data_IF_717890776851
#
_entry.id   IF_717890776851
#
_cell.length_a   1.000
_cell.length_b   1.000
_cell.length_c   1.000
_cell.angle_alpha   90.00
_cell.angle_beta   90.00
_cell.angle_gamma   90.00
#
_symmetry.space_group_name_H-M   'P 1'
#
loop_
_entity.id
_entity.type
_entity.pdbx_description
1 polymer ?
#
# COMPACT_ATOMS: atom_id res chain seq x y z
N UNK A 1 -5.99 -24.71 -17.31
CA UNK A 1 -4.98 -24.86 -16.50
C UNK A 1 -4.90 -24.30 -15.09
N UNK A 2 -5.44 -25.08 -13.84
CA UNK A 2 -5.43 -24.39 -12.65
C UNK A 2 -5.41 -26.24 -12.27
N UNK A 3 -4.67 -26.96 -11.77
CA UNK A 3 -4.90 -27.29 -10.15
C UNK A 3 -3.31 -27.99 -9.92
N UNK A 4 -2.72 -26.84 -9.72
CA UNK A 4 -1.34 -27.17 -8.63
C UNK A 4 -1.47 -27.96 -7.58
N UNK A 5 -2.45 -27.44 -6.82
CA UNK A 5 -2.54 -28.39 -5.52
C UNK A 5 -2.27 -29.58 -5.40
N UNK A 6 -3.46 -30.15 -6.56
CA UNK A 6 -3.78 -31.73 -6.90
C UNK A 6 -2.49 -32.30 -7.30
N UNK A 7 -2.20 -31.14 -8.49
CA UNK A 7 -0.81 -32.13 -8.77
C UNK A 7 0.13 -32.72 -7.68
N UNK A 8 0.43 -31.78 -6.61
CA UNK A 8 0.81 -32.31 -5.53
C UNK A 8 0.32 -33.19 -4.34
N UNK A 9 -0.81 -32.89 -4.36
CA UNK A 9 -1.76 -34.23 -3.59
C UNK A 9 -1.17 -35.34 -4.30
N UNK A 10 -1.46 -35.63 -5.94
CA UNK A 10 -1.59 -37.27 -6.40
C UNK A 10 -0.10 -37.13 -6.49
N UNK A 11 1.17 -36.11 -6.92
CA UNK A 11 2.57 -36.70 -6.66
C UNK A 11 2.65 -37.52 -5.23
N UNK A 12 2.49 -36.81 -4.11
CA UNK A 12 2.77 -36.84 -2.99
C UNK A 12 2.33 -38.48 -3.01
N UNK A 13 1.04 -38.54 -2.72
CA UNK A 13 0.22 -40.44 -2.81
C UNK A 13 1.02 -41.34 -4.27
N UNK A 14 1.37 -41.07 -4.91
CA UNK A 14 2.42 -41.55 -5.65
C UNK A 14 3.26 -42.48 -5.02
N UNK A 15 4.15 -40.66 -4.55
CA UNK A 15 5.86 -41.12 -3.93
C UNK A 15 5.10 -41.96 -2.48
N UNK A 16 3.96 -42.27 -1.75
CA UNK A 16 3.64 -43.01 -0.58
C UNK A 16 3.23 -44.00 -1.18
N UNK A 17 2.64 -44.21 -1.81
CA UNK A 17 2.14 -45.82 -2.28
C UNK A 17 3.68 -46.75 -2.84
N UNK A 18 5.11 -45.97 -3.61
CA UNK A 18 6.02 -46.32 -3.98
C UNK A 18 6.96 -46.80 -2.58
N UNK A 19 6.66 -45.56 -1.91
CA UNK A 19 7.44 -46.21 -0.70
C UNK A 19 7.09 -47.34 0.32
N UNK A 20 5.55 -47.47 0.63
CA UNK A 20 4.94 -48.53 0.61
C UNK A 20 4.77 -50.00 -0.12
N UNK A 21 5.20 -49.92 -1.25
CA UNK A 21 5.50 -51.06 -2.07
C UNK A 21 6.92 -51.65 -1.98
N UNK A 22 8.15 -50.63 -1.58
CA UNK A 22 9.55 -50.45 -1.57
C UNK A 22 9.54 -51.12 -0.02
N UNK A 23 8.74 -50.92 0.70
CA UNK A 23 8.85 -51.32 2.20
C UNK A 23 9.80 -49.92 3.09
N UNK A 24 9.85 -48.79 2.42
CA UNK A 24 10.52 -47.83 2.81
C UNK A 24 9.71 -46.96 3.70
N UNK A 25 10.18 -46.09 4.34
CA UNK A 25 9.49 -44.93 5.07
C UNK A 25 8.96 -44.13 4.19
N UNK A 26 8.02 -43.58 4.24
CA UNK A 26 7.33 -42.66 3.90
C UNK A 26 8.08 -41.55 3.98
N UNK A 27 7.69 -40.68 2.77
CA UNK A 27 8.87 -39.42 1.95
C UNK A 27 7.75 -38.26 3.16
N UNK A 28 8.79 -37.54 3.91
CA UNK A 28 8.35 -36.43 4.29
C UNK A 28 7.50 -35.82 3.49
N UNK A 29 6.40 -34.95 4.23
CA UNK A 29 5.77 -33.85 3.01
C UNK A 29 6.66 -32.66 2.99
N UNK A 30 6.54 -31.90 1.89
CA UNK A 30 7.86 -30.85 1.87
C UNK A 30 7.13 -29.39 3.19
N UNK A 31 7.79 -29.37 4.17
CA UNK A 31 7.54 -28.24 4.93
C UNK A 31 7.94 -26.84 4.72
N UNK A 32 6.78 -26.42 4.38
CA UNK A 32 6.85 -24.61 3.23
C UNK A 32 6.08 -23.93 4.25
N UNK A 33 7.31 -23.17 5.01
CA UNK A 33 6.63 -21.92 5.93
C UNK A 33 6.83 -20.54 5.39
N UNK A 34 5.82 -19.68 6.23
CA UNK A 34 6.35 -18.14 5.41
C UNK A 34 7.73 -17.88 6.03
N UNK A 35 8.20 -16.68 5.54
CA UNK A 35 10.01 -16.37 5.69
C UNK A 35 9.19 -15.16 7.09
N UNK A 36 9.94 -15.66 8.44
CA UNK A 36 10.00 -14.69 9.15
C UNK A 36 9.97 -13.06 8.60
N UNK A 37 8.99 -12.36 9.33
CA UNK A 37 8.91 -10.56 8.60
C UNK A 37 10.19 -10.12 8.09
N UNK A 38 11.48 -10.31 9.40
CA UNK A 38 12.83 -9.31 9.22
C UNK A 38 13.43 -9.88 8.12
N UNK A 39 13.21 -11.26 7.82
CA UNK A 39 13.88 -11.94 6.85
C UNK A 39 12.87 -11.62 5.50
N UNK A 40 11.92 -11.56 5.37
CA UNK A 40 11.05 -11.40 4.44
C UNK A 40 11.34 -9.68 3.77
N UNK A 41 11.25 -8.96 4.86
CA UNK A 41 11.69 -8.01 4.27
C UNK A 41 13.23 -7.25 3.69
N UNK A 42 14.16 -8.09 4.83
CA UNK A 42 15.70 -8.09 4.05
C UNK A 42 15.68 -8.22 2.62
N UNK A 43 14.40 -9.24 2.14
CA UNK A 43 14.35 -9.60 0.47
C UNK A 43 13.77 -8.80 -0.10
N UNK A 44 13.23 -8.14 -0.01
CA UNK A 44 12.05 -7.11 -0.58
C UNK A 44 12.96 -6.60 -1.72
N UNK A 45 12.69 -6.45 -2.77
CA UNK A 45 13.36 -4.84 -3.96
C UNK A 45 13.54 -6.02 -5.43
N UNK A 46 14.66 -5.40 -6.12
CA UNK A 46 14.13 -5.90 -7.51
C UNK A 46 15.44 -6.62 -7.79
N UNK A 47 15.28 -7.74 -8.83
CA UNK A 47 16.72 -8.59 -8.34
C UNK A 47 16.61 -8.48 -10.19
N UNK A 48 17.84 -8.97 -11.05
CA UNK A 48 17.70 -9.51 -11.98
C UNK A 48 17.78 -7.54 -13.14
N UNK A 49 18.03 -7.78 -14.37
CA UNK A 49 17.76 -6.30 -15.55
C UNK A 49 17.27 -6.97 -16.40
N UNK A 50 16.53 -6.21 -17.25
CA UNK A 50 15.80 -5.90 -18.11
C UNK A 50 14.19 -6.71 -18.29
N UNK A 51 13.62 -7.74 -18.66
CA UNK A 51 12.88 -8.65 -18.53
C UNK A 51 12.94 -10.15 -18.01
N UNK A 52 14.22 -9.91 -18.10
CA UNK A 52 14.67 -11.30 -16.93
C UNK A 52 15.39 -10.80 -15.31
N UNK A 53 14.15 -10.94 -14.83
CA UNK A 53 14.34 -10.67 -13.21
C UNK A 53 13.24 -10.84 -12.71
N UNK A 54 12.77 -10.22 -11.28
CA UNK A 54 12.11 -10.60 -10.40
C UNK A 54 11.88 -9.43 -9.48
N UNK A 55 11.02 -8.80 -9.00
CA UNK A 55 10.31 -7.81 -7.93
C UNK A 55 9.94 -8.44 -6.44
N UNK A 56 10.87 -8.57 -5.77
CA UNK A 56 10.61 -9.55 -3.98
C UNK A 56 9.21 -8.17 -3.68
N UNK A 57 8.25 -8.72 -2.67
CA UNK A 57 7.08 -7.77 -2.13
C UNK A 57 7.21 -8.59 -1.08
N UNK A 58 6.96 -7.76 -0.38
CA UNK A 58 6.42 -8.35 1.10
C UNK A 58 4.96 -7.43 1.78
N UNK A 59 4.20 -8.52 1.83
CA UNK A 59 3.06 -7.88 1.67
C UNK A 59 1.70 -9.04 2.74
N UNK A 60 1.05 -8.40 3.55
CA UNK A 60 0.56 -8.78 4.64
C UNK A 60 0.97 -10.65 5.29
N UNK A 61 2.01 -10.00 5.85
CA UNK A 61 2.82 -11.46 6.05
C UNK A 61 3.33 -12.82 5.05
N UNK A 62 3.28 -12.30 3.71
CA UNK A 62 4.04 -13.00 2.98
C UNK A 62 4.88 -12.65 1.96
N UNK A 63 5.71 -13.35 1.18
CA UNK A 63 6.41 -12.63 0.20
C UNK A 63 5.86 -13.29 -1.05
N UNK A 64 6.34 -12.56 -1.91
CA UNK A 64 6.03 -12.58 -3.32
C UNK A 64 7.05 -12.51 -4.16
N UNK A 65 6.65 -12.91 -5.13
CA UNK A 65 7.46 -12.41 -6.38
C UNK A 65 6.58 -12.11 -7.86
N UNK A 66 7.20 -11.00 -8.63
CA UNK A 66 6.77 -10.34 -9.49
C UNK A 66 7.71 -10.83 -10.86
N UNK A 67 7.47 -11.25 -11.85
CA UNK A 67 8.20 -11.44 -13.09
C UNK A 67 8.71 -9.98 -13.86
N UNK A 68 9.76 -9.61 -13.81
CA UNK A 68 9.39 -8.08 -14.66
C UNK A 68 9.02 -8.45 -16.46
N UNK A 69 9.05 -9.61 -16.70
CA UNK A 69 8.25 -9.88 -18.26
C UNK A 69 6.78 -10.18 -17.83
N UNK A 70 6.22 -9.68 -16.67
CA UNK A 70 4.63 -9.98 -16.47
C UNK A 70 4.61 -11.95 -16.72
N UNK A 71 3.22 -11.95 -16.03
CA UNK A 71 3.09 -13.11 -15.92
C UNK A 71 1.89 -13.01 -15.09
N UNK A 72 2.07 -14.35 -12.97
CA UNK A 72 1.69 -13.88 -12.66
C UNK A 72 2.78 -13.88 -11.33
N UNK A 73 1.60 -13.31 -10.35
CA UNK A 73 2.49 -13.46 -8.77
C UNK A 73 2.64 -14.10 -8.36
N UNK A 74 3.97 -14.82 -7.68
CA UNK A 74 4.29 -16.02 -7.12
C UNK A 74 4.10 -15.91 -5.59
N UNK A 75 3.63 -16.42 -4.75
CA UNK A 75 3.73 -16.63 -3.56
C UNK A 75 4.84 -17.41 -3.33
N UNK A 76 5.97 -16.77 -2.60
CA UNK A 76 7.01 -17.61 -1.72
C UNK A 76 7.22 -18.01 -0.37
N UNK A 77 7.36 -19.48 -0.16
CA UNK A 77 7.42 -19.80 1.24
C UNK A 77 9.07 -20.41 1.43
N UNK A 78 9.93 -20.39 2.30
CA UNK A 78 10.94 -21.06 2.76
C UNK A 78 10.59 -22.63 2.96
N UNK A 79 11.40 -23.41 2.26
CA UNK A 79 11.81 -24.75 2.31
C UNK A 79 13.48 -24.84 2.69
N UNK A 80 13.61 -25.38 4.11
CA UNK A 80 15.25 -24.98 4.34
C UNK A 80 15.88 -23.94 4.00
N UNK A 81 16.47 -23.80 3.13
CA UNK A 81 17.46 -22.53 3.13
C UNK A 81 16.93 -21.66 1.82
N UNK A 82 15.80 -22.66 1.35
CA UNK A 82 15.57 -21.90 -0.78
C UNK A 82 14.07 -20.92 -0.22
N UNK A 83 13.43 -20.33 -1.25
CA UNK A 83 12.65 -19.78 -1.46
C UNK A 83 12.08 -20.46 -2.71
N UNK A 84 11.00 -21.23 -2.29
CA UNK A 84 9.62 -21.77 -3.19
C UNK A 84 8.79 -21.16 -3.51
N UNK A 85 8.30 -21.16 -5.13
CA UNK A 85 7.39 -20.83 -5.23
C UNK A 85 5.74 -21.81 -4.75
N UNK A 86 5.18 -21.41 -3.85
CA UNK A 86 3.84 -22.04 -3.82
C UNK A 86 2.33 -21.25 -3.57
N UNK A 87 2.18 -21.01 -4.84
CA UNK A 87 0.61 -20.41 -5.63
C UNK A 87 -0.21 -21.70 -6.25
N UNK A 88 -1.69 -21.19 -6.15
CA UNK A 88 -2.40 -22.08 -6.85
C UNK A 88 -1.77 -22.58 -8.17
N UNK A 89 -1.55 -21.67 -9.13
CA UNK A 89 -1.32 -21.67 -10.79
C UNK A 89 -0.11 -22.24 -11.04
N UNK A 90 1.28 -22.11 -9.88
CA UNK A 90 2.49 -22.64 -9.82
C UNK A 90 2.99 -23.08 -8.26
N UNK A 91 4.06 -23.97 -8.56
CA UNK A 91 4.29 -24.32 -7.56
C UNK A 91 5.61 -25.27 -7.97
N UNK A 92 7.27 -25.06 -6.95
CA UNK A 92 7.97 -25.73 -7.10
C UNK A 92 9.60 -25.01 -7.63
N UNK A 93 9.02 -24.16 -8.29
CA UNK A 93 10.44 -22.90 -9.02
C UNK A 93 11.02 -22.60 -7.60
N UNK A 94 12.35 -22.55 -7.26
CA UNK A 94 13.16 -22.46 -6.30
C UNK A 94 14.44 -21.63 -6.58
N UNK A 95 14.71 -20.66 -5.65
CA UNK A 95 16.04 -19.85 -6.09
C UNK A 95 16.21 -19.83 -4.25
N UNK A 96 17.98 -20.16 -4.07
CA UNK A 96 18.76 -19.41 -2.72
C UNK A 96 18.30 -17.86 -2.85
N UNK A 97 18.32 -17.40 -1.94
CA UNK A 97 18.25 -15.80 -1.38
C UNK A 97 20.09 -16.08 -1.45
N UNK A 98 21.18 -15.32 -1.50
CA UNK A 98 22.43 -14.88 -1.04
C UNK A 98 22.70 -13.53 -0.94
N UNK A 99 23.31 -13.45 0.76
CA UNK A 99 24.04 -11.98 0.67
C UNK A 99 25.28 -12.53 0.83
N UNK A 100 26.20 -12.10 -0.11
CA UNK A 100 28.00 -12.18 0.50
C UNK A 100 28.56 -11.04 -0.15
N UNK A 101 29.34 -10.62 1.45
CA UNK A 101 29.85 -9.47 1.45
C UNK A 101 29.27 -8.31 1.39
N UNK A 102 27.68 -8.39 1.32
CA UNK A 102 26.88 -7.17 1.06
C UNK A 102 26.27 -7.41 -0.60
N UNK A 103 26.94 -8.22 -1.23
CA UNK A 103 26.13 -8.44 -2.81
C UNK A 103 24.81 -9.24 -2.41
N UNK A 104 23.78 -8.70 -2.57
CA UNK A 104 22.56 -9.69 -2.41
C UNK A 104 22.21 -10.22 -3.65
N UNK A 105 21.60 -11.31 -3.86
CA UNK A 105 21.30 -12.12 -4.97
C UNK A 105 20.25 -12.90 -4.65
N UNK A 106 19.72 -13.67 -6.03
CA UNK A 106 18.75 -14.59 -6.30
C UNK A 106 19.74 -15.63 -6.86
N UNK A 107 19.41 -16.86 -6.49
CA UNK A 107 20.05 -18.12 -7.68
C UNK A 107 19.02 -18.95 -7.79
N UNK A 108 19.26 -19.38 -8.76
CA UNK A 108 18.99 -20.86 -9.27
C UNK A 108 19.76 -21.56 -9.82
N UNK A 109 19.52 -22.64 -10.24
CA UNK A 109 20.37 -24.05 -11.08
C UNK A 109 21.19 -24.73 -10.16
N UNK A 110 22.11 -25.68 -10.61
CA UNK A 110 22.53 -26.48 -9.65
C UNK A 110 24.32 -25.62 -9.04
N UNK A 111 24.90 -26.01 -7.71
CA UNK A 111 26.02 -25.21 -7.86
C UNK A 111 27.17 -25.46 -8.99
N UNK A 112 27.16 -26.38 -9.87
CA UNK A 112 28.32 -26.25 -10.93
C UNK A 112 27.59 -25.76 -12.46
N UNK A 113 26.55 -25.23 -12.18
CA UNK A 113 25.64 -24.06 -13.37
C UNK A 113 24.78 -23.22 -12.67
N UNK A 114 24.89 -22.29 -12.03
CA UNK A 114 24.26 -20.83 -11.14
C UNK A 114 23.78 -20.15 -11.79
N UNK A 115 22.54 -19.52 -12.01
CA UNK A 115 21.86 -18.46 -12.69
C UNK A 115 21.48 -17.38 -11.18
N UNK A 116 22.03 -16.20 -11.68
CA UNK A 116 22.23 -14.74 -10.31
C UNK A 116 21.63 -14.08 -11.01
N UNK A 117 20.36 -13.60 -10.31
CA UNK A 117 19.90 -12.14 -10.34
C UNK A 117 20.26 -11.41 -9.51
N UNK A 118 21.67 -10.23 -9.57
CA UNK A 118 21.90 -9.86 -8.64
C UNK A 118 20.41 -8.43 -8.21
N UNK A 119 20.50 -8.17 -6.78
CA UNK A 119 19.84 -7.15 -6.63
C UNK A 119 19.96 -5.98 -6.89
N UNK A 120 19.18 -4.80 -7.54
CA UNK A 120 19.55 -3.88 -8.28
C UNK A 120 20.17 -2.73 -6.99
N UNK A 121 20.27 -2.12 -7.08
CA UNK A 121 21.12 -0.89 -5.98
C UNK A 121 19.93 -0.06 -5.56
N UNK A 122 18.72 0.06 -4.72
CA UNK A 122 17.95 0.92 -4.46
C UNK A 122 18.10 1.87 -4.29
N UNK A 123 18.97 3.15 -4.86
CA UNK A 123 19.05 4.09 -4.74
C UNK A 123 18.68 5.18 -5.29
N UNK A 124 18.36 4.73 -6.53
CA UNK A 124 17.62 5.44 -7.59
C UNK A 124 16.35 5.59 -7.52
N UNK A 125 15.21 6.79 -7.59
CA UNK A 125 13.50 6.62 -7.91
C UNK A 125 13.59 6.21 -9.23
N UNK A 126 12.70 5.17 -9.71
CA UNK A 126 12.16 4.75 -10.88
C UNK A 126 12.01 5.97 -12.43
N UNK A 127 12.47 6.00 -13.04
CA UNK A 127 12.58 7.73 -14.17
C UNK A 127 10.88 7.45 -14.31
N UNK A 128 10.68 8.97 -14.74
CA UNK A 128 9.33 9.45 -14.92
C UNK A 128 9.19 8.82 -16.39
N UNK A 129 7.88 8.57 -16.67
CA UNK A 129 7.30 8.18 -17.57
C UNK A 129 6.77 9.34 -18.58
N UNK A 130 6.57 9.00 -19.88
CA UNK A 130 5.66 10.11 -20.80
C UNK A 130 4.56 10.52 -19.94
N UNK A 131 4.03 11.64 -20.06
CA UNK A 131 3.08 12.46 -19.00
C UNK A 131 1.63 11.86 -19.56
N UNK A 132 1.67 11.69 -21.44
CA UNK A 132 0.73 11.01 -21.77
C UNK A 132 0.42 9.67 -21.18
N UNK A 133 0.89 8.86 -20.57
CA UNK A 133 0.12 7.09 -20.32
C UNK A 133 -0.47 7.58 -18.41
N UNK A 134 -0.63 8.92 -18.11
CA UNK A 134 -0.73 9.13 -16.74
C UNK A 134 -2.25 9.04 -16.58
N UNK A 135 -2.68 9.83 -17.90
CA UNK A 135 -3.99 9.31 -18.07
C UNK A 135 -4.89 7.78 -18.08
N UNK A 136 -4.25 7.25 -18.19
CA UNK A 136 -4.08 6.03 -19.11
C UNK A 136 -3.88 4.76 -17.75
N UNK A 137 -3.41 5.34 -16.54
CA UNK A 137 -3.36 4.40 -15.42
C UNK A 137 -4.51 4.46 -14.22
N UNK A 138 -4.85 3.63 -13.93
CA UNK A 138 -5.59 3.09 -13.08
C UNK A 138 -7.11 2.24 -13.62
N UNK A 139 -8.23 1.49 -12.95
CA UNK A 139 -8.74 0.80 -13.03
C UNK A 139 -9.92 1.15 -14.10
N UNK A 140 -10.09 0.03 -14.72
CA UNK A 140 -11.36 -0.06 -15.99
C UNK A 140 -12.38 -1.36 -15.77
N UNK A 141 -13.43 -1.15 -16.06
CA UNK A 141 -14.39 -2.04 -15.97
C UNK A 141 -15.28 -2.21 -14.99
N UNK A 142 -15.58 -3.73 -14.11
CA UNK A 142 -16.65 -3.51 -13.26
C UNK A 142 -15.82 -4.17 -11.88
N UNK A 143 -16.55 -4.24 -10.65
CA UNK A 143 -16.25 -4.98 -9.20
C UNK A 143 -15.54 -6.11 -9.31
N UNK A 144 -16.44 -7.04 -10.23
CA UNK A 144 -16.50 -8.53 -10.86
C UNK A 144 -15.29 -8.54 -11.85
N UNK A 145 -15.11 -7.63 -12.69
CA UNK A 145 -14.08 -7.44 -13.52
C UNK A 145 -13.16 -6.50 -14.20
N UNK A 146 -12.36 -6.72 -12.98
CA UNK A 146 -11.28 -5.12 -13.36
C UNK A 146 -10.28 -5.44 -14.12
N UNK A 147 -10.02 -4.59 -14.93
CA UNK A 147 -8.58 -4.37 -15.74
C UNK A 147 -8.21 -3.19 -15.50
N UNK A 148 -7.28 -3.36 -14.57
CA UNK A 148 -6.11 -2.39 -14.09
C UNK A 148 -4.58 -1.81 -15.07
N UNK A 149 -4.68 -0.95 -15.50
CA UNK A 149 -3.59 0.18 -16.03
C UNK A 149 -2.62 0.28 -15.06
N UNK A 150 -1.20 -0.33 -15.44
CA UNK A 150 -0.39 0.43 -14.88
C UNK A 150 0.93 0.86 -15.61
N UNK A 151 2.11 1.31 -15.56
CA UNK A 151 2.91 1.19 -15.73
C UNK A 151 4.12 0.63 -14.53
N UNK A 152 5.33 -0.23 -15.57
CA UNK A 152 5.99 -1.18 -15.07
C UNK A 152 7.25 -1.06 -15.77
N UNK A 153 8.74 -0.54 -15.42
CA UNK A 153 9.81 -0.76 -16.21
C UNK A 153 10.09 -0.26 -17.29
N UNK A 154 9.58 1.00 -17.64
CA UNK A 154 8.93 1.80 -18.65
C UNK A 154 7.95 1.17 -19.48
N UNK A 155 7.15 0.60 -19.55
CA UNK A 155 6.17 0.30 -20.60
C UNK A 155 4.72 -0.16 -19.74
N UNK A 156 4.03 0.06 -19.97
CA UNK A 156 1.87 -0.13 -19.70
C UNK A 156 1.73 -1.40 -19.57
N UNK A 157 1.39 -2.15 -18.95
CA UNK A 157 1.32 -3.43 -18.37
C UNK A 157 -0.50 -3.30 -18.10
N UNK A 158 -1.05 -4.40 -18.12
CA UNK A 158 -2.25 -4.81 -17.92
C UNK A 158 -2.53 -5.96 -16.98
N UNK A 159 -3.12 -5.23 -15.57
CA UNK A 159 -3.32 -6.56 -14.89
C UNK A 159 -5.08 -6.80 -14.85
N UNK A 160 -5.11 -7.95 -15.33
CA UNK A 160 -7.03 -8.43 -15.81
C UNK A 160 -6.67 -9.96 -15.29
N UNK A 161 -8.11 -10.43 -14.95
CA UNK A 161 -8.32 -11.91 -14.56
C UNK A 161 -7.92 -11.65 -13.08
N UNK A 162 -7.81 -10.52 -12.27
CA UNK A 162 -7.01 -10.68 -10.84
C UNK A 162 -6.02 -10.83 -10.83
N UNK A 163 -4.98 -11.78 -11.67
CA UNK A 163 -4.03 -12.53 -11.33
C UNK A 163 -2.92 -12.49 -12.43
N UNK A 164 -3.05 -11.71 -13.62
CA UNK A 164 -2.64 -12.00 -14.74
C UNK A 164 -2.17 -10.82 -15.35
N UNK A 165 -0.63 -10.62 -15.28
CA UNK A 165 0.01 -9.14 -15.67
C UNK A 165 0.63 -9.50 -16.82
N UNK A 166 -0.09 -8.44 -18.16
CA UNK A 166 0.44 -8.51 -19.28
C UNK A 166 1.46 -6.88 -19.63
N UNK A 167 2.60 -7.05 -20.17
CA UNK A 167 3.01 -6.13 -21.07
C UNK A 167 2.90 -5.37 -21.67
N UNK A 168 2.32 -3.92 -22.21
CA UNK A 168 1.89 -3.87 -23.44
C UNK A 168 2.70 -3.47 -24.85
N UNK A 169 2.71 -3.89 -25.95
CA UNK A 169 3.71 -2.77 -27.16
C UNK A 169 2.85 -1.93 -27.36
N UNK A 170 3.08 -0.43 -27.15
CA UNK A 170 2.59 0.45 -28.02
C UNK A 170 2.60 0.73 -29.35
N UNK A 171 1.70 0.86 -30.25
CA UNK A 171 1.52 0.65 -31.60
C UNK A 171 0.82 1.82 -32.33
N UNK A 172 0.35 2.43 -31.46
CA UNK A 172 -0.14 4.14 -31.50
C UNK A 172 -0.42 4.91 -30.28
N UNK A 173 -1.01 6.02 -30.28
CA UNK A 173 -1.00 7.05 -29.31
C UNK A 173 -2.19 6.25 -28.03
N UNK A 174 -3.32 6.12 -28.79
CA UNK A 174 -4.27 5.24 -27.63
C UNK A 174 -4.26 3.35 -28.00
N UNK A 175 -2.99 2.78 -28.98
CA UNK A 175 -3.46 2.08 -29.50
C UNK A 175 -1.94 1.00 -28.74
N UNK A 176 -1.98 -0.15 -28.83
CA UNK A 176 -1.35 -1.30 -27.79
C UNK A 176 -1.76 -2.49 -28.21
N UNK A 177 -0.99 -3.77 -27.45
CA UNK A 177 -0.87 -5.03 -28.32
C UNK A 177 -0.47 -5.81 -27.16
N UNK A 178 -1.31 -6.62 -26.88
CA UNK A 178 -0.94 -7.74 -26.29
C UNK A 178 0.68 -8.73 -26.52
N UNK A 179 1.04 -9.19 -25.44
CA UNK A 179 2.50 -10.08 -25.81
C UNK A 179 1.60 -11.55 -26.75
N UNK A 180 2.41 -12.38 -27.57
CA UNK A 180 2.06 -13.41 -28.11
C UNK A 180 1.59 -14.54 -27.30
N UNK A 181 1.34 -14.57 -26.15
CA UNK A 181 1.38 -16.02 -25.10
C UNK A 181 0.21 -15.11 -24.29
N UNK A 182 -0.34 -16.12 -23.34
CA UNK A 182 -1.66 -16.13 -22.72
C UNK A 182 -2.46 -15.99 -23.38
N UNK A 183 -3.75 -15.59 -22.82
CA UNK A 183 -4.82 -15.68 -22.85
C UNK A 183 -5.46 -14.70 -24.29
N UNK A 184 -4.88 -13.34 -24.01
CA UNK A 184 -5.29 -12.36 -24.89
C UNK A 184 -3.53 -12.20 -26.27
N UNK A 185 -3.28 -13.42 -26.39
CA UNK A 185 -1.93 -13.53 -26.68
C UNK A 185 -2.49 -12.95 -28.21
N UNK A 186 -1.41 -11.94 -28.63
CA UNK A 186 -1.87 -11.10 -29.78
C UNK A 186 -2.79 -10.16 -30.29
N UNK A 187 -3.99 -9.90 -28.93
CA UNK A 187 -5.10 -9.11 -28.72
C UNK A 187 -4.66 -7.82 -28.89
N UNK A 188 -5.32 -6.50 -29.87
CA UNK A 188 -4.74 -5.16 -29.47
C UNK A 188 -5.98 -4.62 -28.03
N UNK A 189 -5.22 -3.87 -28.03
CA UNK A 189 -5.59 -2.75 -26.98
C UNK A 189 -6.23 -1.58 -27.34
N UNK A 190 -7.34 -0.93 -27.10
CA UNK A 190 -7.57 0.82 -27.69
C UNK A 190 -7.78 1.51 -26.39
N UNK A 191 -7.51 2.27 -25.92
CA UNK A 191 -8.06 3.20 -24.68
C UNK A 191 -9.38 4.28 -26.11
N UNK A 192 -10.27 4.57 -25.45
CA UNK A 192 -11.18 5.81 -26.12
C UNK A 192 -10.93 6.86 -25.39
N UNK A 193 -11.84 7.88 -25.76
CA UNK A 193 -11.35 9.05 -25.47
C UNK A 193 -13.04 9.82 -25.55
N UNK A 194 -13.66 11.00 -24.70
CA UNK A 194 -14.32 11.76 -25.52
C UNK A 194 -13.83 13.04 -25.75
N UNK A 195 -14.92 13.62 -26.30
CA UNK A 195 -14.36 15.03 -27.53
C UNK A 195 -13.73 15.92 -26.17
N UNK A 196 -13.71 15.72 -25.28
CA UNK A 196 -12.51 16.60 -24.12
C UNK A 196 -11.28 16.22 -24.15
N UNK A 197 -10.80 14.83 -24.41
CA UNK A 197 -9.67 14.06 -24.77
C UNK A 197 -9.64 13.36 -23.67
N UNK A 198 -10.50 13.01 -22.86
CA UNK A 198 -10.06 12.39 -21.84
C UNK A 198 -10.66 10.90 -21.78
N UNK A 199 -9.67 9.73 -21.09
CA UNK A 199 -9.99 8.73 -21.49
C UNK A 199 -10.89 7.99 -20.42
N UNK A 200 -12.22 7.37 -21.09
CA UNK A 200 -13.22 7.18 -20.87
C UNK A 200 -13.21 5.47 -20.82
N UNK A 201 -12.56 4.93 -21.41
CA UNK A 201 -12.90 3.01 -21.15
C UNK A 201 -11.60 2.57 -22.12
N UNK A 202 -11.32 1.59 -21.88
CA UNK A 202 -10.08 0.85 -22.77
C UNK A 202 -10.98 -0.22 -23.20
N UNK A 203 -10.60 -0.89 -24.46
CA UNK A 203 -11.55 -1.96 -25.35
C UNK A 203 -10.02 -2.95 -25.22
N UNK A 204 -10.47 -4.20 -24.84
CA UNK A 204 -9.63 -5.74 -25.48
C UNK A 204 -10.54 -6.42 -26.26
N UNK A 205 -10.24 -6.44 -27.92
CA UNK A 205 -11.15 -6.88 -28.71
C UNK A 205 -12.04 -6.51 -28.68
N UNK A 206 -13.26 -7.13 -28.45
CA UNK A 206 -14.74 -6.61 -28.47
C UNK A 206 -15.43 -6.06 -27.22
N UNK A 207 -14.73 -6.21 -26.23
CA UNK A 207 -15.19 -5.94 -24.80
C UNK A 207 -14.58 -4.11 -24.61
N UNK A 208 -15.14 -3.93 -23.95
CA UNK A 208 -15.31 -2.24 -23.65
C UNK A 208 -15.57 -2.24 -21.85
N UNK A 209 -14.36 -1.70 -21.59
CA UNK A 209 -13.87 -1.78 -20.02
C UNK A 209 -13.84 0.11 -19.38
N UNK A 210 -14.82 0.43 -19.02
CA UNK A 210 -15.34 1.95 -18.51
C UNK A 210 -14.27 2.28 -17.47
N UNK A 211 -13.53 3.50 -18.11
CA UNK A 211 -12.49 4.14 -16.66
C UNK A 211 -13.16 4.17 -15.20
N UNK A 212 -12.91 3.48 -14.36
CA UNK A 212 -13.27 3.32 -13.00
C UNK A 212 -12.51 4.56 -12.25
N UNK A 213 -13.39 5.08 -11.61
CA UNK A 213 -14.64 5.40 -11.04
C UNK A 213 -15.53 6.25 -12.29
N UNK A 214 -16.47 5.73 -13.32
CA UNK A 214 -16.81 6.72 -14.09
C UNK A 214 -17.19 8.09 -13.37
N UNK A 215 -17.37 8.32 -12.24
CA UNK A 215 -17.18 9.28 -11.47
C UNK A 215 -16.27 10.00 -10.52
N UNK A 216 -14.88 10.33 -11.24
CA UNK A 216 -13.43 10.63 -10.14
C UNK A 216 -13.12 12.16 -10.52
N UNK A 217 -13.52 12.98 -10.11
CA UNK A 217 -12.65 14.59 -9.48
C UNK A 217 -13.50 15.50 -8.41
N UNK A 218 -15.14 15.50 -8.72
CA UNK A 218 -16.12 16.47 -8.19
C UNK A 218 -16.88 16.39 -7.31
N UNK A 219 -17.08 15.31 -6.26
CA UNK A 219 -18.70 14.90 -5.67
C UNK A 219 -17.85 14.50 -4.58
N UNK A 220 -16.70 14.39 -3.66
CA UNK A 220 -17.02 14.35 -2.34
C UNK A 220 -17.70 15.73 -2.15
N UNK A 221 -18.36 14.99 -1.32
CA UNK A 221 -19.34 16.54 -0.82
C UNK A 221 -18.95 17.66 0.04
N UNK A 222 -18.27 18.99 -0.33
CA UNK A 222 -18.12 19.71 0.06
C UNK A 222 -18.82 20.21 0.72
N UNK A 223 -18.42 20.13 2.17
CA UNK A 223 -19.75 21.10 3.31
C UNK A 223 -19.43 22.58 3.40
N UNK A 224 -19.89 23.51 3.00
CA UNK A 224 -19.95 24.65 3.85
C UNK A 224 -19.68 24.73 5.01
N UNK A 225 -18.81 25.72 5.58
CA UNK A 225 -18.54 25.89 7.37
C UNK A 225 -19.87 25.95 7.78
N UNK A 226 -21.02 26.77 7.37
CA UNK A 226 -22.57 26.64 8.17
C UNK A 226 -23.13 25.30 8.08
N UNK A 227 -23.21 24.65 6.98
CA UNK A 227 -23.65 23.00 6.60
C UNK A 227 -22.87 22.43 7.87
N UNK A 228 -21.64 22.33 7.98
CA UNK A 228 -21.01 21.56 9.00
C UNK A 228 -21.39 22.00 10.58
N UNK A 229 -21.63 23.27 10.84
CA UNK A 229 -21.79 23.52 12.03
C UNK A 229 -23.36 23.76 12.62
N UNK A 230 -24.30 23.61 11.24
CA UNK A 230 -25.39 23.14 11.35
C UNK A 230 -25.63 21.64 11.58
N UNK A 231 -24.65 20.80 11.01
CA UNK A 231 -24.48 19.11 11.63
C UNK A 231 -24.03 19.60 13.02
N UNK A 232 -22.87 19.81 13.59
CA UNK A 232 -22.15 20.04 14.66
C UNK A 232 -23.58 20.19 15.62
N UNK A 233 -24.78 21.00 15.60
CA UNK A 233 -25.57 21.76 16.33
C UNK A 233 -26.79 20.32 16.64
N UNK A 234 -26.97 19.69 15.68
CA UNK A 234 -27.81 18.69 15.61
C UNK A 234 -27.03 17.38 16.26
N UNK A 235 -26.31 17.04 15.86
CA UNK A 235 -25.33 15.92 17.09
C UNK A 235 -25.99 16.12 18.13
N UNK A 236 -25.93 14.42 18.80
CA UNK A 236 -26.24 14.68 20.30
C UNK A 236 -25.33 14.71 21.52
N UNK A 237 -25.15 15.36 22.20
CA UNK A 237 -23.92 14.98 23.28
C UNK A 237 -23.66 13.85 23.34
N UNK A 238 -22.57 12.95 22.99
CA UNK A 238 -21.95 12.04 23.44
C UNK A 238 -20.72 12.23 23.78
N UNK A 239 -20.16 10.73 24.73
CA UNK A 239 -18.51 10.81 25.29
C UNK A 239 -18.31 9.28 24.43
N UNK A 240 -17.06 8.91 24.04
CA UNK A 240 -16.40 7.92 23.27
C UNK A 240 -17.23 6.67 24.30
N UNK A 241 -16.72 5.43 23.46
CA UNK A 241 -16.75 3.92 24.10
C UNK A 241 -16.30 4.01 25.16
N UNK A 242 -16.52 3.37 26.14
CA UNK A 242 -14.96 3.28 27.39
C UNK A 242 -14.80 1.54 27.47
N UNK A 243 -14.00 1.22 27.35
CA UNK A 243 -13.56 -0.25 27.75
C UNK A 243 -13.39 -0.97 29.19
N UNK A 244 -13.52 -2.07 29.12
CA UNK A 244 -12.97 -2.37 30.45
C UNK A 244 -12.02 -2.76 31.14
N UNK A 245 -11.12 -2.00 30.44
CA UNK A 245 -9.34 -1.65 31.11
C UNK A 245 -9.11 -0.66 31.51
N UNK A 246 -7.97 -0.50 32.75
CA UNK A 246 -7.85 0.76 33.18
C UNK A 246 -7.34 1.49 32.33
N UNK A 247 -7.57 2.83 31.61
CA UNK A 247 -7.34 3.28 30.94
C UNK A 247 -5.46 3.92 31.06
N UNK A 248 -4.79 3.43 30.25
CA UNK A 248 -3.20 4.28 30.64
C UNK A 248 -3.28 5.64 30.57
N UNK A 249 -2.52 6.61 31.47
CA UNK A 249 -2.87 7.57 31.24
C UNK A 249 -1.71 8.49 29.64
N UNK A 250 -2.56 9.21 29.35
CA UNK A 250 -1.54 9.74 28.35
C UNK A 250 -0.43 10.77 28.08
N UNK A 251 0.16 10.15 27.52
CA UNK A 251 1.86 11.55 27.33
C UNK A 251 1.96 11.60 25.98
N UNK A 252 1.43 13.04 26.63
CA UNK A 252 0.84 13.35 25.11
C UNK A 252 2.45 14.56 24.35
N UNK A 253 2.84 14.27 23.03
CA UNK A 253 3.99 14.90 22.46
C UNK A 253 3.59 15.92 20.97
N UNK A 254 3.69 16.89 21.73
CA UNK A 254 3.52 17.80 20.30
C UNK A 254 4.61 18.06 19.07
N UNK A 255 4.63 17.26 17.80
CA UNK A 255 5.51 17.33 17.08
C UNK A 255 6.15 18.41 16.68
N UNK A 256 5.48 19.51 16.75
CA UNK A 256 6.05 20.58 16.37
C UNK A 256 7.58 20.98 17.03
N UNK A 257 6.87 20.24 18.41
CA UNK A 257 8.28 20.65 19.48
C UNK A 257 9.29 19.57 19.48
N UNK A 258 8.97 18.18 19.44
CA UNK A 258 9.89 17.25 19.31
C UNK A 258 10.61 17.05 18.21
N UNK A 259 10.26 17.29 17.12
CA UNK A 259 11.23 18.02 15.62
C UNK A 259 10.29 18.77 14.96
N UNK A 260 11.05 20.02 15.11
CA UNK A 260 10.88 21.79 14.63
C UNK A 260 11.18 21.41 12.77
N UNK A 261 11.51 20.09 12.63
CA UNK A 261 12.21 19.97 10.90
C UNK A 261 10.95 19.03 10.21
N UNK A 262 9.99 18.34 11.28
CA UNK A 262 8.79 18.09 10.18
C UNK A 262 7.79 19.12 9.80
N UNK A 263 7.36 18.82 8.73
CA UNK A 263 6.46 19.24 7.74
C UNK A 263 5.05 19.23 8.16
N UNK A 264 4.35 19.85 8.60
CA UNK A 264 3.09 19.93 9.51
C UNK A 264 1.92 20.57 8.14
N UNK A 265 1.15 19.88 7.76
CA UNK A 265 -0.11 20.21 7.12
C UNK A 265 -1.32 19.69 7.52
N UNK A 266 -1.76 20.10 8.50
CA UNK A 266 -2.69 19.34 8.90
C UNK A 266 -3.78 19.72 8.17
N UNK A 267 -4.42 18.48 7.15
CA UNK A 267 -5.53 18.88 6.11
C UNK A 267 -6.98 19.03 7.09
N UNK A 268 -6.96 18.55 7.88
CA UNK A 268 -8.26 18.67 8.42
C UNK A 268 -8.47 20.00 9.69
N UNK A 269 -7.50 21.10 9.66
CA UNK A 269 -7.33 22.30 9.95
C UNK A 269 -7.27 23.30 8.65
N UNK A 270 -7.78 22.67 7.63
CA UNK A 270 -8.35 23.40 6.17
C UNK A 270 -9.12 22.89 5.24
N UNK A 271 -8.79 23.41 4.16
CA UNK A 271 -10.04 22.96 3.15
C UNK A 271 -9.55 21.58 1.90
N UNK A 272 -8.15 21.35 2.62
CA UNK A 272 -7.58 20.05 1.72
C UNK A 272 -7.75 18.81 2.35
N UNK A 273 -9.40 18.51 2.51
CA UNK A 273 -9.75 17.15 3.21
C UNK A 273 -10.90 16.55 2.59
N UNK A 274 -11.17 15.54 2.79
CA UNK A 274 -12.53 15.04 2.54
C UNK A 274 -13.95 15.54 2.35
N UNK A 275 -14.08 16.51 3.34
CA UNK A 275 -15.40 17.59 4.16
C UNK A 275 -15.06 18.55 3.24
N UNK A 276 -13.95 19.08 2.20
CA UNK A 276 -13.86 20.62 1.53
C UNK A 276 -13.89 21.26 3.15
N UNK A 277 -13.88 21.40 4.34
CA UNK A 277 -13.73 22.66 5.60
C UNK A 277 -13.02 22.00 6.46
N UNK A 278 -12.96 23.26 6.90
CA UNK A 278 -12.00 22.81 8.38
C UNK A 278 -12.72 22.41 9.54
N UNK A 279 -12.15 21.23 9.68
CA UNK A 279 -13.01 20.75 11.42
C UNK A 279 -11.82 20.61 12.53
N UNK A 280 -10.90 21.10 12.44
CA UNK A 280 -9.71 21.45 13.40
C UNK A 280 -9.65 22.76 13.95
N UNK A 281 -9.45 23.53 14.88
CA UNK A 281 -9.33 24.68 15.69
C UNK A 281 -7.95 24.95 14.92
N UNK A 282 -7.15 24.43 14.77
CA UNK A 282 -5.53 24.65 14.54
C UNK A 282 -4.57 23.46 14.07
N UNK A 283 -3.71 23.90 13.38
CA UNK A 283 -2.80 22.80 12.78
C UNK A 283 -1.57 22.27 13.51
N UNK A 284 -2.39 21.45 14.38
CA UNK A 284 -1.12 20.90 15.72
C UNK A 284 -1.60 19.02 15.55
N UNK A 285 -0.33 18.63 15.70
CA UNK A 285 -0.05 17.00 15.68
C UNK A 285 0.52 17.11 17.00
N UNK A 286 -0.58 16.06 17.57
CA UNK A 286 -0.03 15.60 19.11
C UNK A 286 0.14 13.58 18.73
N UNK A 287 0.91 13.05 19.48
CA UNK A 287 1.01 11.57 19.25
C UNK A 287 0.84 11.21 20.95
N UNK A 288 1.05 9.79 20.94
CA UNK A 288 1.55 9.63 22.19
C UNK A 288 3.21 9.45 22.69
N UNK A 289 3.88 9.86 23.35
CA UNK A 289 5.40 9.78 23.04
C UNK A 289 6.01 8.75 22.46
N UNK A 290 5.77 7.65 22.80
CA UNK A 290 6.27 6.51 21.85
C UNK A 290 6.32 6.05 20.25
N UNK A 291 5.17 6.64 19.63
CA UNK A 291 4.61 6.68 18.76
C UNK A 291 5.26 8.23 18.02
N UNK A 292 5.11 9.16 18.62
CA UNK A 292 6.20 10.60 18.39
C UNK A 292 8.03 10.60 17.96
N UNK A 293 8.16 9.83 19.05
CA UNK A 293 9.44 9.44 19.05
C UNK A 293 10.26 8.20 17.69
N UNK A 294 9.01 7.37 17.88
CA UNK A 294 9.17 6.35 16.35
C UNK A 294 9.04 7.29 15.10
N UNK A 295 8.16 7.82 15.06
CA UNK A 295 7.88 9.06 14.31
C UNK A 295 9.21 10.13 13.31
N UNK A 296 9.76 10.27 14.73
CA UNK A 296 10.98 11.27 14.55
C UNK A 296 11.86 10.55 14.20
N UNK A 297 12.41 9.00 14.26
CA UNK A 297 13.12 7.96 14.11
C UNK A 297 13.22 8.14 12.58
N UNK A 298 12.14 7.87 12.04
CA UNK A 298 11.63 7.26 10.83
C UNK A 298 12.24 9.02 9.75
N UNK A 299 12.03 10.15 10.09
CA UNK A 299 12.21 11.33 9.64
C UNK A 299 13.32 11.63 9.57
N UNK A 300 14.07 11.66 9.98
CA UNK A 300 15.10 11.02 10.18
C UNK A 300 16.65 10.25 9.58
N UNK A 301 16.05 9.53 9.52
CA UNK A 301 16.06 8.45 8.37
C UNK A 301 16.31 8.06 6.83
N UNK A 302 15.12 9.24 6.63
CA UNK A 302 14.49 9.44 5.37
C UNK A 302 15.29 10.25 4.50
N UNK A 303 15.88 11.67 5.56
CA UNK A 303 17.08 12.71 5.04
C UNK A 303 18.18 12.16 4.41
N UNK A 304 18.95 11.16 4.84
CA UNK A 304 20.22 11.03 3.74
C UNK A 304 19.13 10.10 2.26
N UNK A 305 18.21 9.86 1.92
CA UNK A 305 17.43 9.54 0.91
C UNK A 305 16.65 11.47 -0.04
N UNK A 306 17.19 12.14 0.88
CA UNK A 306 16.56 13.30 0.21
C UNK A 306 14.93 13.61 0.74
N UNK A 307 14.55 12.89 1.27
CA UNK A 307 13.08 12.79 1.82
C UNK A 307 12.87 13.49 3.64
N UNK A 308 11.89 14.18 3.22
CA UNK A 308 11.31 14.31 4.87
C UNK A 308 9.85 13.77 4.96
N UNK A 309 9.43 13.93 5.65
CA UNK A 309 7.92 13.25 6.32
C UNK A 309 7.01 14.90 6.47
N UNK A 310 5.86 14.60 5.83
CA UNK A 310 4.63 15.96 5.46
C UNK A 310 3.70 15.31 6.91
N UNK A 311 3.51 15.45 7.81
CA UNK A 311 1.69 15.24 8.37
C UNK A 311 0.97 15.91 7.96
N UNK A 312 0.18 14.93 7.64
CA UNK A 312 -1.26 15.18 7.05
C UNK A 312 -2.66 15.30 8.35
N UNK A 313 -2.21 13.99 9.26
CA UNK A 313 -3.64 14.28 10.81
C UNK A 313 -2.35 13.24 11.79
N UNK A 314 -2.82 13.80 12.77
CA UNK A 314 -2.11 12.55 13.59
C UNK A 314 -3.31 12.75 15.36
N UNK A 315 -3.21 12.66 15.94
CA UNK A 315 -4.40 12.49 17.19
C UNK A 315 -5.65 13.96 16.82
N UNK A 316 -6.86 12.79 16.39
CA UNK A 316 -8.54 13.37 16.25
C UNK A 316 -8.74 13.12 17.06
N UNK A 317 -9.53 14.10 17.95
CA UNK A 317 -10.88 14.09 18.54
C UNK A 317 -11.70 13.18 18.16
N UNK A 318 -12.22 12.24 19.53
CA UNK A 318 -13.56 11.19 18.79
C UNK A 318 -14.74 12.08 18.63
N UNK A 319 -14.99 13.35 19.15
CA UNK A 319 -16.10 14.27 18.89
C UNK A 319 -16.15 14.56 16.83
N UNK A 320 -14.91 14.89 16.89
CA UNK A 320 -14.34 15.41 14.86
C UNK A 320 -14.54 13.70 14.74
N UNK A 321 -14.50 12.76 14.84
CA UNK A 321 -14.40 11.46 14.42
C UNK A 321 -16.02 11.12 14.12
N UNK A 322 -17.03 11.22 15.18
CA UNK A 322 -17.94 11.75 15.12
C UNK A 322 -19.07 12.48 13.92
N UNK A 323 -18.20 13.54 14.19
CA UNK A 323 -18.51 14.51 12.74
C UNK A 323 -18.07 14.05 11.38
N UNK A 324 -16.66 13.66 11.08
CA UNK A 324 -16.33 13.31 9.96
C UNK A 324 -17.63 12.21 9.18
N UNK A 325 -17.84 11.36 10.73
CA UNK A 325 -18.82 9.98 10.25
C UNK A 325 -19.70 10.35 9.54
N UNK A 326 -20.84 11.46 10.43
CA UNK A 326 -22.03 11.80 9.76
C UNK A 326 -21.75 12.78 9.10
N UNK A 327 -21.00 13.63 8.50
CA UNK A 327 -20.30 14.38 7.45
C UNK A 327 -20.39 13.69 5.94
N UNK A 328 -19.81 12.20 5.89
CA UNK A 328 -19.66 11.49 5.26
C UNK A 328 -20.79 10.87 4.58
N UNK A 329 -21.09 11.00 3.47
CA UNK A 329 -22.04 10.51 2.31
C UNK A 329 -21.76 8.67 2.94
N UNK A 330 -22.99 7.93 2.97
CA UNK A 330 -22.78 6.35 3.35
C UNK A 330 -21.99 5.17 2.65
N UNK A 331 -21.83 5.55 1.31
CA UNK A 331 -21.08 5.05 0.15
C UNK A 331 -19.54 5.16 0.19
N UNK A 332 -19.11 6.52 1.06
CA UNK A 332 -17.95 6.40 1.51
C UNK A 332 -17.22 6.04 3.00
N UNK A 333 -18.15 5.31 3.68
CA UNK A 333 -18.03 5.12 5.23
C UNK A 333 -16.99 4.22 5.67
N UNK A 334 -17.14 2.83 4.27
CA UNK A 334 -15.86 2.15 4.42
C UNK A 334 -14.69 2.86 4.81
N UNK A 335 -14.28 4.17 3.88
CA UNK A 335 -12.81 4.83 4.44
C UNK A 335 -12.67 5.28 5.81
N UNK A 336 -13.71 6.04 6.79
CA UNK A 336 -14.12 6.41 7.61
C UNK A 336 -14.42 6.02 8.89
N UNK A 337 -13.87 6.23 10.32
CA UNK A 337 -13.96 5.18 11.45
C UNK A 337 -15.56 5.65 11.91
N UNK A 338 -16.00 4.05 12.23
CA UNK A 338 -17.62 4.18 12.96
C UNK A 338 -17.08 4.66 14.45
N UNK A 339 -17.91 5.71 14.87
CA UNK A 339 -17.57 6.41 16.28
C UNK A 339 -17.93 5.50 17.07
N UNK A 340 -18.96 4.32 16.68
CA UNK A 340 -19.21 2.89 18.18
C UNK A 340 -17.44 2.28 18.16
N UNK A 341 -16.68 1.83 17.16
CA UNK A 341 -15.49 1.18 17.42
C UNK A 341 -14.49 2.11 18.15
N UNK A 342 -14.59 3.91 17.76
CA UNK A 342 -14.16 4.79 17.10
C UNK A 342 -12.37 4.64 16.11
N UNK A 343 -11.76 5.61 15.52
CA UNK A 343 -10.88 5.77 15.37
C UNK A 343 -9.49 5.43 15.87
N UNK A 344 -8.41 4.53 14.81
CA UNK A 344 -7.02 4.56 15.50
C UNK A 344 -6.65 6.00 16.30
N UNK A 345 -6.99 7.04 15.53
CA UNK A 345 -6.47 8.48 15.59
C UNK A 345 -6.64 8.73 16.77
N UNK A 346 -7.96 8.62 17.52
CA UNK A 346 -8.43 8.75 18.61
C UNK A 346 -7.67 8.10 19.74
N UNK A 347 -6.87 7.31 19.93
CA UNK A 347 -5.41 6.95 20.99
C UNK A 347 -4.47 7.43 20.95
N UNK A 348 -4.30 8.69 19.77
CA UNK A 348 -3.07 9.09 19.89
C UNK A 348 -1.75 8.29 19.00
N UNK A 349 -2.13 6.97 18.24
CA UNK A 349 -1.31 5.99 18.09
C UNK A 349 -1.39 5.65 16.18
N UNK A 350 -2.15 6.78 15.74
CA UNK A 350 -1.82 6.60 14.16
C UNK A 350 -1.56 7.36 13.90
N UNK A 351 -1.27 7.99 12.58
CA UNK A 351 -1.05 9.45 11.88
C UNK A 351 -0.55 9.19 10.72
N UNK A 352 -1.41 9.77 9.82
CA UNK A 352 -1.76 10.17 7.72
C UNK A 352 -0.48 10.73 7.49
N UNK A 353 0.26 10.46 6.69
CA UNK A 353 1.78 11.35 6.10
C UNK A 353 1.99 10.99 4.63
N UNK A 354 2.59 12.27 4.09
CA UNK A 354 2.91 11.52 2.81
C UNK A 354 4.53 12.11 3.08
N UNK A 355 5.35 12.12 1.46
CA UNK A 355 6.32 12.47 1.77
C UNK A 355 7.07 13.80 1.26
N UNK A 356 8.21 14.80 1.37
CA UNK A 356 8.47 15.76 0.99
C UNK A 356 10.06 15.86 0.76
N UNK A 357 10.26 16.26 -1.10
CA UNK A 357 11.75 16.53 -1.54
C UNK A 357 12.61 17.25 -0.66
N UNK A 358 13.66 17.25 -0.31
CA UNK A 358 14.23 17.81 0.55
C UNK A 358 14.62 19.34 -0.17
N UNK A 359 15.19 18.73 -1.44
CA UNK A 359 15.40 19.72 -2.12
C UNK A 359 14.78 21.08 -2.73
N UNK A 360 13.36 20.75 -2.95
CA UNK A 360 12.45 21.55 -2.91
C UNK A 360 11.43 22.29 -2.17
N UNK A 361 11.51 21.45 -0.86
CA UNK A 361 10.23 21.11 -0.23
C UNK A 361 8.71 21.12 -0.08
N UNK A 362 8.81 20.35 -1.79
CA UNK A 362 7.31 19.80 -2.75
C UNK A 362 7.07 18.72 -1.58
N UNK A 363 6.35 18.24 -2.02
CA UNK A 363 5.39 17.25 -1.69
C UNK A 363 5.56 16.31 -2.71
N UNK A 364 6.06 15.06 -2.32
CA UNK A 364 5.64 13.90 -3.38
C UNK A 364 4.34 13.72 -3.95
N UNK A 365 4.91 13.24 -5.59
CA UNK A 365 3.44 12.84 -5.73
C UNK A 365 3.48 11.36 -5.37
N UNK A 366 2.07 10.82 -4.96
CA UNK A 366 1.70 9.73 -4.36
C UNK A 366 0.55 9.34 -5.35
N UNK A 367 0.36 7.37 -4.62
CA UNK A 367 -0.81 7.05 -5.51
C UNK A 367 -1.51 7.56 -6.14
N UNK A 368 -2.67 8.01 -4.62
CA UNK A 368 -3.36 8.85 -4.91
C UNK A 368 -3.21 10.64 -3.68
N UNK A 369 -4.13 11.66 -4.05
CA UNK A 369 -4.43 12.33 -3.23
C UNK A 369 -4.86 12.02 -1.64
N UNK A 370 -4.19 12.80 -0.47
CA UNK A 370 -4.82 12.69 0.70
C UNK A 370 -6.28 12.72 0.82
N UNK A 371 -7.16 11.48 1.00
CA UNK A 371 -8.70 11.64 1.08
C UNK A 371 -9.48 11.42 0.38
N UNK A 372 -8.63 10.45 -1.18
CA UNK A 372 -9.42 10.54 -1.88
C UNK A 372 -9.88 8.80 -1.84
N UNK A 373 -11.48 8.85 -2.17
CA UNK A 373 -11.58 7.30 -1.65
C UNK A 373 -11.84 6.51 -2.78
N UNK A 374 -10.90 6.06 -3.56
CA UNK A 374 -11.10 4.63 -4.72
C UNK A 374 -10.37 3.94 -4.27
N UNK A 375 -9.83 3.45 -5.45
CA UNK A 375 -8.94 1.76 -5.20
C UNK A 375 -7.54 2.35 -5.14
N UNK A 376 -7.03 3.65 -6.08
CA UNK A 376 -5.59 4.26 -5.68
C UNK A 376 -5.34 4.57 -4.00
N UNK A 377 -6.21 4.57 -2.91
CA UNK A 377 -6.16 4.73 -1.54
C UNK A 377 -5.87 3.90 -0.86
N UNK A 378 -5.76 2.66 -1.48
CA UNK A 378 -5.41 1.44 -1.26
C UNK A 378 -3.48 1.16 -0.86
N UNK A 379 -3.20 0.62 -0.25
CA UNK A 379 -1.47 0.34 0.10
C UNK A 379 -0.83 -0.27 -0.84
N UNK A 380 -1.54 -0.95 -1.35
CA UNK A 380 -1.01 -1.95 -2.40
C UNK A 380 -1.61 -1.67 -4.53
N UNK A 381 -2.40 -0.93 -4.14
CA UNK A 381 -2.70 -0.19 -5.33
C UNK A 381 -1.71 -0.71 -6.65
N UNK A 382 -1.51 -1.63 -7.30
CA UNK A 382 -0.88 -1.81 -8.88
C UNK A 382 -0.82 -0.30 -9.70
N UNK A 383 -2.10 0.18 -9.85
CA UNK A 383 -2.30 1.08 -11.20
C UNK A 383 -1.88 2.71 -11.12
N UNK A 384 -0.43 2.59 -10.88
CA UNK A 384 -0.37 4.04 -11.06
C UNK A 384 1.49 3.75 -11.29
N UNK A 385 1.99 4.70 -11.59
CA UNK A 385 3.65 4.80 -11.96
C UNK A 385 4.34 3.67 -11.22
N UNK A 386 5.52 3.82 -11.47
CA UNK A 386 6.87 3.12 -10.71
C UNK A 386 7.07 3.47 -9.59
N UNK A 387 7.46 5.13 -10.39
CA UNK A 387 7.48 6.09 -9.07
C UNK A 387 6.67 6.32 -8.16
N UNK A 388 4.92 6.78 -8.33
CA UNK A 388 4.48 6.78 -7.25
C UNK A 388 4.49 5.64 -6.18
N UNK A 389 4.67 4.29 -7.01
CA UNK A 389 4.73 2.97 -5.81
C UNK A 389 6.16 3.30 -5.07
N UNK A 390 7.04 3.13 -5.81
CA UNK A 390 8.21 3.28 -5.22
C UNK A 390 8.29 4.65 -4.11
N UNK A 391 7.77 5.04 -4.19
CA UNK A 391 7.81 6.50 -3.26
C UNK A 391 6.69 6.21 -1.72
N UNK A 392 5.57 4.89 -2.22
CA UNK A 392 4.81 4.83 -1.35
C UNK A 392 5.18 3.64 -0.62
N UNK A 393 6.30 2.86 -1.51
CA UNK A 393 6.90 1.56 -0.61
C UNK A 393 7.78 1.99 -0.10
N UNK A 394 8.57 3.28 -0.31
CA UNK A 394 9.63 4.00 0.94
C UNK A 394 8.99 4.28 2.13
N UNK A 395 7.94 4.89 2.00
CA UNK A 395 6.89 5.65 2.97
C UNK A 395 6.78 4.15 3.94
N UNK A 396 6.19 3.82 3.66
CA UNK A 396 5.66 2.19 4.36
C UNK A 396 6.80 1.46 4.93
N UNK A 397 7.84 1.03 3.99
CA UNK A 397 8.98 0.36 4.65
C UNK A 397 9.73 1.22 5.65
N UNK A 398 10.19 2.33 5.87
CA UNK A 398 10.59 2.91 6.72
C UNK A 398 9.36 2.97 8.02
N UNK A 399 8.68 3.93 7.74
CA UNK A 399 7.58 3.52 9.11
C UNK A 399 7.17 1.83 9.65
N UNK A 400 7.10 0.76 8.59
CA UNK A 400 7.20 -0.02 9.46
C UNK A 400 8.42 -1.09 10.38
N UNK A 401 9.52 -0.33 9.93
CA UNK A 401 10.63 0.00 10.34
C UNK A 401 10.60 0.04 12.05
N UNK A 402 10.12 0.92 11.99
CA UNK A 402 9.79 1.64 13.69
C UNK A 402 8.59 0.96 14.09
N UNK A 403 7.91 0.16 13.86
CA UNK A 403 6.79 -0.04 14.46
C UNK A 403 5.33 0.22 13.90
N UNK A 404 5.38 1.01 12.88
CA UNK A 404 4.30 1.02 12.35
C UNK A 404 3.48 -0.15 11.55
N UNK A 405 2.34 -0.07 11.47
CA UNK A 405 1.93 -0.96 10.25
C UNK A 405 0.97 0.08 9.07
N UNK A 406 0.40 -0.29 7.87
CA UNK A 406 -0.11 0.92 7.20
C UNK A 406 -1.28 0.28 7.28
N UNK A 407 -2.29 1.38 7.60
CA UNK A 407 -4.16 0.65 7.22
C UNK A 407 -4.38 0.21 6.48
N UNK A 408 -5.56 -0.87 6.10
CA UNK A 408 -5.36 -1.71 4.44
C UNK A 408 -5.91 -1.24 3.89
N UNK A 409 -6.58 0.16 3.69
CA UNK A 409 -7.31 0.83 3.15
C UNK A 409 -7.23 2.31 2.34
N UNK A 410 -5.63 2.45 3.11
CA UNK A 410 -4.94 4.00 3.10
C UNK A 410 -3.55 4.15 3.02
N UNK A 411 -3.01 4.40 1.94
CA UNK A 411 -1.68 4.06 1.40
C UNK A 411 -1.20 4.95 2.45
N UNK A 412 -1.65 6.60 2.93
CA UNK A 412 -1.33 7.71 4.34
C UNK A 412 -1.24 6.85 5.35
N UNK A 413 -2.10 6.40 6.03
CA UNK A 413 -2.18 6.22 7.22
C UNK A 413 -1.39 5.23 8.27
N UNK A 414 -0.57 5.05 9.21
CA UNK A 414 0.41 4.41 10.03
C UNK A 414 -0.31 4.62 11.33
N UNK A 415 -0.59 3.20 11.70
CA UNK A 415 -1.07 2.71 13.33
C UNK A 415 0.41 1.97 13.91
N UNK A 416 0.68 2.98 14.55
CA UNK A 416 1.55 2.11 15.57
C UNK A 416 1.47 1.01 16.32
N UNK A 417 2.57 -0.18 16.43
CA UNK A 417 2.36 -1.17 17.46
C UNK A 417 1.55 -0.85 18.90
N UNK A 418 0.59 -1.50 19.27
CA UNK A 418 -0.17 -2.00 20.58
C UNK A 418 -1.11 -0.35 20.94
N UNK A 419 -1.64 -0.25 19.47
CA UNK A 419 -2.69 1.01 19.44
C UNK A 419 -3.72 0.12 20.20
N UNK A 420 -4.67 -0.87 19.93
CA UNK A 420 -5.35 -1.36 20.56
C UNK A 420 -5.25 -1.18 22.31
N UNK A 421 -4.16 -0.98 23.05
CA UNK A 421 -4.11 -0.77 24.60
C UNK A 421 -4.53 0.13 25.09
N UNK A 422 -4.93 1.30 24.08
CA UNK A 422 -4.82 2.93 24.38
C UNK A 422 -6.37 3.44 24.36
N UNK A 423 -7.26 3.89 24.89
CA UNK A 423 -8.51 4.11 24.92
C UNK A 423 -9.08 5.09 23.88
N UNK A 424 -10.20 5.71 23.27
CA UNK A 424 -10.98 6.40 22.58
C UNK A 424 -10.37 7.73 23.23
N UNK A 425 -9.59 8.92 23.04
CA UNK A 425 -9.91 10.41 23.65
C UNK A 425 -10.21 11.37 22.84
N UNK A 426 -10.98 12.36 23.65
CA UNK A 426 -11.93 13.34 23.42
C UNK A 426 -11.58 14.72 23.34
N UNK A 427 -9.95 14.56 24.39
CA UNK A 427 -9.91 15.50 25.14
C UNK A 427 -9.38 16.81 23.48
N UNK A 428 -9.52 17.91 22.98
CA UNK A 428 -9.35 19.34 22.82
C UNK A 428 -7.68 19.26 22.50
N UNK A 429 -7.44 19.70 21.73
CA UNK A 429 -6.04 20.56 21.50
C UNK A 429 -5.56 21.33 22.70
N UNK A 430 -6.38 22.46 23.29
CA UNK A 430 -6.24 23.56 24.23
C UNK A 430 -6.00 22.52 25.57
N UNK A 431 -7.18 21.58 25.79
CA UNK A 431 -6.77 20.49 26.83
C UNK A 431 -5.53 19.55 26.85
N UNK A 432 -5.13 18.95 25.75
CA UNK A 432 -3.83 18.89 25.40
C UNK A 432 -2.99 19.71 26.15
N UNK A 433 -2.18 20.64 25.78
CA UNK A 433 -1.56 21.92 25.65
C UNK A 433 -1.23 21.64 27.58
N UNK A 434 -2.65 21.73 27.67
CA UNK A 434 -2.24 22.70 29.68
C UNK A 434 -2.03 21.29 30.34
N UNK A 435 -2.42 19.96 29.58
CA UNK A 435 -1.49 19.30 31.00
C UNK A 435 -0.24 19.27 30.43
N UNK A 436 -0.13 18.69 29.29
CA UNK A 436 2.00 19.52 29.02
C UNK A 436 2.62 20.45 29.77
N UNK A 437 2.01 21.07 30.09
CA UNK A 437 2.34 22.39 30.63
C UNK A 437 1.84 22.12 32.30
N UNK A 438 1.42 21.22 32.47
CA UNK A 438 1.49 20.92 34.27
C UNK A 438 2.29 19.66 34.64
N UNK A 439 3.05 19.32 33.69
CA UNK A 439 3.97 18.20 34.06
C UNK A 439 5.48 18.53 33.96
N UNK A 440 5.51 19.72 32.85
CA UNK A 440 7.10 20.45 32.59
C UNK A 440 7.42 21.24 33.94
#
# INVERSE_FOLDING_TARGET
>A
MANEPLRRLSRGALQALLAAEDGTSLPPWPQRLDPPAALALSMTGRYGQGLDGFELEYQNGRLYAWPFAGGHRMRLRMEGERLVSDGLLHSGQSWRWRNENGQVSLQSGTESDPKLWPRQAEEAPPPRLPPRWQDLLGDYGWDHNTLTVLERNGSLFVLIEWFFLYPLTEIGEDDFRFPSWGLYADEGLRFQRDDSGRVQAVLVGPVRFLRRPAAERENQARLSPESLEALRSTLPAATPPTGDRSDPIPDWVDLATLDPTLDLEIRYAGNQNPLGTAVYPQAKAFLQKQAAEALARVHQRLRPLGYGLLVLDAYQPWSVTRLIWHATPAEFRSFVAEPKTGSRHNRGMAVDLSLVRLTDGQEVTMPSNYGQYDSAAHPFFPGTTSLQRWHRDLLRRFMEAEGFTVHPNKWWQFDYQGWRDWPLFDQSFDQIRASMAETD
#
